data_IF_838098588367
#
_entry.id   IF_838098588367
#
_cell.length_a   1.000
_cell.length_b   1.000
_cell.length_c   1.000
_cell.angle_alpha   90.00
_cell.angle_beta   90.00
_cell.angle_gamma   90.00
#
_symmetry.space_group_name_H-M   'P 1'
#
loop_
_entity.id
_entity.type
_entity.pdbx_description
1 polymer ?
#
# COMPACT_ATOMS: atom_id res chain seq x y z
N UNK A 1 -4.26 5.75 -24.05
CA UNK A 1 -5.67 6.12 -23.19
C UNK A 1 -5.54 4.96 -21.56
N UNK A 2 -4.88 5.41 -20.54
CA UNK A 2 -5.21 4.60 -19.65
C UNK A 2 -4.79 5.58 -18.29
N UNK A 3 -5.49 5.74 -17.56
CA UNK A 3 -5.37 6.83 -15.97
C UNK A 3 -6.42 6.84 -15.27
N UNK A 4 -7.50 6.92 -15.45
CA UNK A 4 -8.62 6.89 -14.89
C UNK A 4 -9.39 5.51 -13.90
N UNK A 5 -9.02 4.80 -14.28
CA UNK A 5 -9.21 3.65 -13.10
C UNK A 5 -8.25 3.08 -12.24
N UNK A 6 -8.78 2.61 -11.10
CA UNK A 6 -7.77 2.43 -9.97
C UNK A 6 -7.97 0.87 -9.70
N UNK A 7 -9.33 0.03 -9.68
CA UNK A 7 -9.13 -1.00 -10.12
C UNK A 7 -10.34 -1.48 -11.22
N UNK A 8 -9.84 -2.95 -11.56
CA UNK A 8 -10.67 -3.36 -13.13
C UNK A 8 -10.84 -5.12 -12.54
N UNK A 9 -11.82 -5.32 -13.24
CA UNK A 9 -12.27 -7.44 -13.21
C UNK A 9 -11.29 -7.63 -13.76
N UNK A 10 -10.68 -9.02 -13.66
CA UNK A 10 -9.72 -9.77 -14.10
C UNK A 10 -10.35 -11.19 -14.84
N UNK A 11 -11.36 -11.75 -13.93
CA UNK A 11 -11.30 -12.96 -13.97
C UNK A 11 -12.87 -13.22 -12.60
N UNK A 12 -13.77 -13.72 -13.37
CA UNK A 12 -15.07 -14.28 -12.72
C UNK A 12 -14.78 -15.50 -12.65
N UNK A 13 -15.04 -16.10 -11.47
CA UNK A 13 -14.80 -17.53 -11.13
C UNK A 13 -15.92 -18.36 -10.51
N UNK A 14 -16.98 -19.18 -11.27
CA UNK A 14 -18.21 -19.80 -10.83
C UNK A 14 -18.36 -21.16 -10.67
N UNK A 15 -18.91 -21.89 -9.26
CA UNK A 15 -19.00 -23.16 -9.88
C UNK A 15 -20.75 -23.32 -9.55
N UNK A 16 -21.39 -23.82 -11.00
CA UNK A 16 -22.85 -23.97 -11.17
C UNK A 16 -23.68 -22.87 -10.83
N UNK A 17 -23.25 -21.36 -11.35
CA UNK A 17 -23.59 -20.25 -11.60
C UNK A 17 -23.15 -19.46 -12.94
N UNK A 18 -23.54 -18.20 -13.66
CA UNK A 18 -23.36 -17.88 -15.13
C UNK A 18 -23.87 -16.48 -14.43
N UNK A 19 -22.57 -15.81 -14.87
CA UNK A 19 -21.88 -14.56 -14.91
C UNK A 19 -22.06 -13.78 -16.21
N UNK A 20 -22.22 -12.47 -16.20
CA UNK A 20 -22.56 -11.91 -17.06
C UNK A 20 -22.08 -10.30 -16.19
N UNK A 21 -20.53 -9.76 -16.82
CA UNK A 21 -20.22 -8.20 -16.63
C UNK A 21 -20.88 -7.44 -17.65
N UNK A 22 -21.54 -6.20 -16.49
CA UNK A 22 -22.55 -5.18 -17.34
C UNK A 22 -21.45 -4.10 -17.80
N UNK A 23 -21.68 -3.09 -18.14
CA UNK A 23 -21.33 -1.65 -18.37
C UNK A 23 -21.12 -0.46 -16.98
N UNK A 24 -19.95 0.18 -17.18
CA UNK A 24 -20.10 0.96 -15.99
C UNK A 24 -21.11 1.36 -15.82
N UNK A 25 -21.51 1.98 -14.19
CA UNK A 25 -22.67 2.24 -13.84
C UNK A 25 -22.37 4.28 -14.13
N UNK A 26 -23.28 5.04 -13.94
CA UNK A 26 -22.98 6.17 -13.52
C UNK A 26 -23.28 6.74 -12.37
N UNK A 27 -22.06 7.50 -11.41
CA UNK A 27 -22.98 7.76 -9.93
C UNK A 27 -23.41 9.05 -10.14
N UNK A 28 -24.63 8.74 -9.04
CA UNK A 28 -25.52 9.81 -8.67
C UNK A 28 -24.95 11.08 -8.61
N UNK A 29 -23.58 11.43 -8.28
CA UNK A 29 -22.46 12.63 -8.12
C UNK A 29 -21.94 12.79 -9.31
N UNK A 30 -21.29 13.63 -9.45
CA UNK A 30 -20.23 13.78 -10.23
C UNK A 30 -19.27 13.20 -9.91
N UNK A 31 -17.73 12.22 -10.70
CA UNK A 31 -16.84 11.50 -10.36
C UNK A 31 -15.57 12.41 -9.54
N UNK A 32 -15.46 11.78 -8.13
CA UNK A 32 -14.68 12.92 -7.60
C UNK A 32 -13.37 12.77 -8.36
N UNK A 33 -12.81 14.31 -8.55
CA UNK A 33 -11.76 14.67 -9.16
C UNK A 33 -10.15 14.36 -8.15
N UNK A 34 -9.25 13.36 -8.67
CA UNK A 34 -8.09 12.90 -7.76
C UNK A 34 -7.58 14.18 -7.08
N UNK A 35 -7.66 15.43 -7.09
CA UNK A 35 -7.09 15.85 -5.91
C UNK A 35 -7.80 16.09 -4.43
N UNK A 36 -9.09 15.93 -5.05
CA UNK A 36 -10.02 16.07 -3.74
C UNK A 36 -9.96 15.01 -2.51
N UNK A 37 -8.72 13.68 -3.14
CA UNK A 37 -9.51 12.41 -2.20
C UNK A 37 -8.10 12.49 -1.10
N UNK A 38 -7.94 14.08 -0.69
CA UNK A 38 -7.43 14.59 -0.09
C UNK A 38 -8.10 14.71 1.35
N UNK A 39 -9.76 15.00 1.12
CA UNK A 39 -11.00 15.12 1.78
C UNK A 39 -11.78 14.05 1.93
N UNK A 40 -11.74 13.32 1.32
CA UNK A 40 -12.41 12.07 0.78
C UNK A 40 -12.03 11.09 0.61
N UNK A 41 -12.03 10.36 1.87
CA UNK A 41 -11.07 8.67 2.11
C UNK A 41 -11.96 7.54 1.20
N UNK A 42 -13.09 7.55 1.04
CA UNK A 42 -13.80 6.99 1.06
C UNK A 42 -14.42 6.93 -0.48
N UNK A 43 -14.28 5.54 -1.27
CA UNK A 43 -14.85 5.77 -2.68
C UNK A 43 -15.75 4.42 -2.74
N UNK A 44 -16.99 4.37 -3.01
CA UNK A 44 -18.40 3.97 -3.30
C UNK A 44 -19.16 4.09 -4.61
N UNK A 45 -19.86 3.29 -4.85
CA UNK A 45 -20.69 3.44 -6.04
C UNK A 45 -21.83 4.94 -6.16
N UNK A 46 -21.43 5.62 -4.83
CA UNK A 46 -22.46 6.80 -5.04
C UNK A 46 -21.54 8.14 -5.60
N UNK A 47 -19.88 7.64 -5.62
CA UNK A 47 -18.96 9.01 -5.83
C UNK A 47 -17.92 8.37 -7.47
N UNK A 48 -17.81 6.94 -7.76
CA UNK A 48 -17.69 6.19 -8.15
C UNK A 48 -17.95 5.51 -9.41
N UNK A 49 -17.38 5.34 -11.17
CA UNK A 49 -18.07 4.60 -11.70
C UNK A 49 -17.60 3.04 -10.83
N UNK A 50 -18.74 2.08 -11.28
CA UNK A 50 -18.67 1.19 -10.42
C UNK A 50 -18.98 -0.03 -11.60
N UNK A 51 -17.95 -0.69 -11.81
CA UNK A 51 -18.33 -2.39 -12.89
C UNK A 51 -19.47 -3.26 -11.92
N UNK A 52 -20.41 -3.74 -12.64
CA UNK A 52 -21.32 -4.59 -12.06
C UNK A 52 -21.38 -5.50 -12.71
N UNK A 53 -21.64 -6.58 -11.75
CA UNK A 53 -21.84 -8.47 -12.20
C UNK A 53 -22.83 -8.79 -11.83
N UNK A 54 -23.37 -9.45 -12.55
CA UNK A 54 -24.52 -9.85 -12.27
C UNK A 54 -24.90 -11.29 -12.90
N UNK A 55 -25.04 -12.27 -11.43
CA UNK A 55 -24.77 -13.83 -11.14
C UNK A 55 -26.57 -14.28 -11.15
N UNK A 56 -26.18 -15.45 -12.18
CA UNK A 56 -27.94 -16.20 -11.98
C UNK A 56 -27.17 -17.63 -11.81
N UNK A 57 -27.43 -17.61 -10.54
CA UNK A 57 -27.51 -19.19 -9.73
C UNK A 57 -27.84 -20.28 -10.49
N UNK A 58 -27.91 -21.14 -10.48
CA UNK A 58 -28.68 -22.57 -11.15
C UNK A 58 -29.48 -23.33 -10.11
N UNK A 59 -29.89 -23.86 -10.48
CA UNK A 59 -30.89 -24.98 -9.55
C UNK A 59 -29.86 -25.37 -8.24
N UNK A 60 -30.51 -24.71 -6.70
CA UNK A 60 -29.52 -25.23 -5.75
C UNK A 60 -30.34 -26.16 -4.85
N UNK A 61 -29.88 -27.96 -4.60
CA UNK A 61 -30.46 -28.83 -4.19
C UNK A 61 -30.09 -28.56 -2.69
N UNK A 62 -31.26 -29.00 -1.97
CA UNK A 62 -30.72 -28.78 -0.20
C UNK A 62 -28.92 -29.45 0.20
N UNK A 63 -28.39 -28.60 0.72
CA UNK A 63 -27.33 -28.82 1.15
C UNK A 63 -26.44 -28.45 0.26
N UNK A 64 -26.27 -28.20 -1.41
CA UNK A 64 -25.31 -27.13 -1.79
C UNK A 64 -24.74 -25.95 -1.64
N UNK A 65 -23.41 -25.73 -1.46
CA UNK A 65 -23.01 -24.77 -1.66
C UNK A 65 -22.63 -24.37 -2.96
N UNK A 66 -22.79 -22.80 -3.23
CA UNK A 66 -22.08 -22.08 -4.11
C UNK A 66 -21.67 -21.33 -4.13
N UNK A 67 -20.57 -20.58 -4.72
CA UNK A 67 -19.44 -20.02 -4.76
C UNK A 67 -19.25 -19.35 -5.95
N UNK A 68 -19.26 -17.96 -5.49
CA UNK A 68 -18.52 -16.69 -6.84
C UNK A 68 -17.21 -16.22 -6.63
N UNK A 69 -16.64 -16.66 -6.71
CA UNK A 69 -15.20 -15.76 -6.84
C UNK A 69 -14.71 -14.89 -7.89
N UNK A 70 -14.60 -13.39 -7.35
CA UNK A 70 -13.92 -12.08 -8.07
C UNK A 70 -12.51 -11.93 -7.90
N UNK A 71 -11.75 -12.10 -9.14
CA UNK A 71 -10.77 -11.69 -9.40
C UNK A 71 -10.27 -10.34 -9.69
N UNK A 72 -9.92 -9.35 -8.74
CA UNK A 72 -9.52 -7.72 -8.84
C UNK A 72 -8.23 -7.61 -9.22
N UNK A 73 -7.92 -6.84 -10.21
CA UNK A 73 -6.80 -5.85 -10.41
C UNK A 73 -6.80 -4.51 -10.21
N UNK A 74 -5.75 -4.50 -8.98
CA UNK A 74 -5.53 -3.00 -8.41
C UNK A 74 -4.26 -2.40 -9.32
N UNK A 75 -5.02 -0.91 -10.03
CA UNK A 75 -3.88 -0.41 -11.09
C UNK A 75 -3.12 0.71 -9.80
N UNK A 76 -1.62 0.84 -9.68
CA UNK A 76 -1.30 1.97 -8.74
C UNK A 76 -1.07 3.26 -9.63
N UNK A 77 -1.36 2.83 -11.12
CA UNK A 77 -1.09 4.75 -11.78
C UNK A 77 -1.98 5.73 -11.28
N UNK A 78 -3.53 5.34 -10.87
CA UNK A 78 -4.36 6.09 -9.99
C UNK A 78 -4.06 6.48 -8.73
N UNK A 79 -3.23 5.74 -7.89
CA UNK A 79 -2.99 5.66 -6.84
C UNK A 79 -1.65 6.95 -6.62
N UNK A 80 -0.60 7.06 -7.86
CA UNK A 80 0.42 7.21 -7.12
C UNK A 80 0.36 8.58 -7.69
N UNK A 81 -0.75 9.37 -8.71
CA UNK A 81 -1.12 10.47 -8.95
C UNK A 81 -2.21 10.95 -7.76
N UNK A 82 -3.02 10.50 -7.32
CA UNK A 82 -3.76 10.62 -6.30
C UNK A 82 -3.27 11.01 -5.10
N UNK A 83 -3.40 12.37 -4.37
CA UNK A 83 -2.77 12.87 -3.03
C UNK A 83 -4.16 12.46 -2.37
N UNK A 84 -3.66 11.35 -1.29
CA UNK A 84 -4.15 10.89 -0.10
C UNK A 84 -3.23 10.24 1.17
N UNK A 85 -3.75 9.90 2.46
CA UNK A 85 -3.25 9.17 3.31
C UNK A 85 -3.29 7.81 3.49
N UNK A 86 -4.90 7.46 3.38
CA UNK A 86 -5.79 6.38 3.40
C UNK A 86 -6.80 6.13 2.60
N UNK A 87 -7.50 5.55 1.62
CA UNK A 87 -7.95 5.24 0.52
C UNK A 87 -9.27 3.41 1.03
N UNK A 88 -9.75 3.82 1.23
CA UNK A 88 -11.16 2.40 1.43
C UNK A 88 -11.64 2.42 0.44
N UNK A 89 -11.48 1.53 -0.47
CA UNK A 89 -12.26 1.36 -1.34
C UNK A 89 -13.53 0.11 -1.21
N UNK A 90 -14.83 0.86 -1.61
CA UNK A 90 -16.31 0.19 -0.87
C UNK A 90 -16.27 -1.11 -2.71
N UNK A 91 -16.50 -2.37 -2.14
CA UNK A 91 -17.18 -3.06 -3.08
C UNK A 91 -18.37 -3.54 -2.73
N UNK A 92 -19.58 -2.75 -2.97
CA UNK A 92 -20.79 -3.78 -2.78
C UNK A 92 -21.29 -5.09 -3.56
N UNK A 93 -21.52 -6.01 -2.63
CA UNK A 93 -22.42 -7.47 -3.13
C UNK A 93 -23.37 -7.41 -2.76
N UNK A 94 -24.42 -7.68 -3.77
CA UNK A 94 -26.46 -7.76 -3.26
C UNK A 94 -26.06 -9.18 -3.81
N UNK A 95 -27.00 -9.75 -3.40
CA UNK A 95 -27.36 -11.21 -3.43
C UNK A 95 -28.48 -11.02 -3.01
N UNK A 96 -29.86 -11.37 -4.44
CA UNK A 96 -31.14 -11.37 -4.40
C UNK A 96 -31.57 -12.75 -5.18
N UNK A 97 -32.92 -13.25 -4.31
CA UNK A 97 -33.46 -14.20 -4.86
C UNK A 97 -34.69 -13.79 -6.19
N UNK A 98 -34.84 -14.95 -6.77
CA UNK A 98 -36.07 -14.45 -7.84
C UNK A 98 -37.09 -15.01 -7.42
N UNK A 99 -38.22 -14.14 -7.47
CA UNK A 99 -39.64 -14.44 -7.13
C UNK A 99 -40.22 -15.69 -7.25
N UNK A 100 -40.18 -16.14 -6.17
CA UNK A 100 -40.95 -17.84 -6.15
C UNK A 100 -39.64 -18.94 -5.52
N UNK A 101 -38.21 -18.05 -5.43
CA UNK A 101 -37.51 -19.23 -4.50
C UNK A 101 -37.69 -19.12 -3.13
N UNK A 102 -37.28 -20.66 -2.83
CA UNK A 102 -37.36 -20.96 -1.26
C UNK A 102 -36.42 -20.66 -0.99
N UNK A 103 -35.38 -19.74 -1.49
CA UNK A 103 -33.89 -19.72 -0.54
C UNK A 103 -34.02 -18.58 0.62
N UNK A 104 -34.15 -19.01 1.75
CA UNK A 104 -33.98 -18.29 2.84
C UNK A 104 -32.36 -17.58 2.85
N UNK A 105 -32.34 -16.27 2.13
CA UNK A 105 -31.30 -15.51 2.40
C UNK A 105 -31.44 -14.80 4.12
N UNK A 106 -30.20 -14.99 5.05
CA UNK A 106 -30.00 -14.50 5.86
C UNK A 106 -30.02 -12.68 5.80
N UNK A 107 -30.38 -11.59 5.98
CA UNK A 107 -29.89 -10.61 6.13
C UNK A 107 -28.65 -9.79 5.82
N UNK A 108 -27.57 -10.36 6.13
CA UNK A 108 -26.32 -10.33 6.06
C UNK A 108 -25.55 -10.93 5.26
N UNK A 109 -26.31 -12.05 4.19
CA UNK A 109 -26.44 -12.82 2.60
C UNK A 109 -27.42 -12.02 1.97
N UNK A 110 -28.08 -11.08 2.45
CA UNK A 110 -28.35 -9.90 1.03
C UNK A 110 -27.81 -9.16 0.86
N UNK A 111 -26.97 -8.54 1.95
CA UNK A 111 -26.06 -7.50 1.51
C UNK A 111 -24.82 -7.42 2.03
N UNK A 112 -23.96 -7.45 1.62
CA UNK A 112 -22.36 -7.78 1.83
C UNK A 112 -21.05 -6.22 1.50
N UNK A 113 -20.88 -6.01 1.96
CA UNK A 113 -19.82 -4.81 1.59
C UNK A 113 -18.01 -5.49 1.82
N UNK A 114 -17.66 -5.59 0.81
CA UNK A 114 -16.04 -5.59 0.86
C UNK A 114 -15.63 -3.94 0.73
N UNK A 115 -14.57 -3.98 2.40
CA UNK A 115 -13.82 -3.12 1.84
C UNK A 115 -12.49 -3.36 2.06
N UNK A 116 -11.51 -2.52 0.51
CA UNK A 116 -10.36 -3.21 0.48
C UNK A 116 -9.65 -1.50 1.02
N UNK A 117 -8.85 -1.46 2.13
CA UNK A 117 -8.22 -0.71 2.26
C UNK A 117 -6.94 -0.15 1.53
N UNK A 118 -6.63 1.18 1.01
CA UNK A 118 -5.23 0.87 -0.09
C UNK A 118 -4.37 2.27 1.03
N UNK A 119 -3.90 2.05 1.61
CA UNK A 119 -2.67 3.08 2.33
C UNK A 119 -1.52 3.68 1.59
N UNK A 120 -1.33 4.56 0.94
CA UNK A 120 -0.04 5.49 0.66
C UNK A 120 0.49 5.73 1.75
N UNK A 121 1.84 4.65 1.72
CA UNK A 121 2.92 4.61 2.28
C UNK A 121 3.46 5.57 1.33
N UNK A 122 3.85 6.20 1.92
CA UNK A 122 4.87 7.54 2.37
C UNK A 122 6.21 7.69 2.76
N UNK A 123 6.82 6.13 2.43
CA UNK A 123 8.30 6.29 2.91
C UNK A 123 9.16 7.03 2.99
N UNK A 124 9.27 8.12 1.74
CA UNK A 124 10.69 8.52 1.35
C UNK A 124 11.41 10.01 2.06
N UNK A 125 10.58 11.00 2.59
CA UNK A 125 11.04 12.36 3.20
C UNK A 125 11.81 12.19 4.65
N UNK A 126 10.74 11.67 5.60
CA UNK A 126 11.44 11.45 7.09
C UNK A 126 12.41 10.37 7.30
N UNK A 127 12.05 9.19 6.65
CA UNK A 127 14.04 8.42 6.57
C UNK A 127 14.56 8.76 5.71
N UNK A 128 14.94 9.81 5.33
CA UNK A 128 15.93 10.19 4.56
C UNK A 128 16.70 11.08 5.45
N UNK A 129 16.20 12.27 5.98
CA UNK A 129 16.46 13.35 6.69
C UNK A 129 17.21 12.30 7.80
N UNK A 130 16.74 11.51 8.39
CA UNK A 130 16.92 10.51 9.74
C UNK A 130 18.54 9.81 9.35
N UNK A 131 18.50 8.94 8.04
CA UNK A 131 19.62 8.52 7.53
C UNK A 131 20.99 9.51 7.24
N UNK A 132 20.90 10.77 6.90
CA UNK A 132 21.56 11.95 6.50
C UNK A 132 22.18 11.98 7.89
N UNK A 133 21.35 12.59 9.18
CA UNK A 133 21.24 13.10 10.42
C UNK A 133 22.02 11.96 11.19
N UNK A 134 21.73 10.22 10.79
CA UNK A 134 22.64 9.69 11.19
C UNK A 134 24.04 9.61 11.42
N UNK A 135 24.14 9.72 9.96
CA UNK A 135 25.32 9.44 9.61
C UNK A 135 26.35 10.59 9.92
N UNK A 136 25.95 11.72 9.87
CA UNK A 136 26.42 13.06 9.98
C UNK A 136 26.70 13.37 11.75
N UNK A 137 25.83 12.86 12.08
CA UNK A 137 25.79 12.43 13.98
C UNK A 137 27.26 11.49 14.24
N UNK A 138 26.77 10.42 13.85
CA UNK A 138 28.10 9.51 13.78
C UNK A 138 29.61 9.46 13.56
N UNK A 139 29.51 10.29 12.14
CA UNK A 139 30.77 10.95 11.94
C UNK A 139 31.37 12.32 12.82
N UNK A 140 30.14 12.49 13.84
CA UNK A 140 30.91 14.12 14.30
C UNK A 140 31.42 13.21 15.37
N UNK A 141 30.23 12.20 16.31
CA UNK A 141 30.98 11.42 17.26
C UNK A 141 32.15 10.80 17.35
N UNK A 142 32.37 10.27 16.70
CA UNK A 142 33.80 9.75 15.77
C UNK A 142 34.95 10.39 15.98
N UNK A 143 34.53 11.57 15.36
CA UNK A 143 35.95 12.38 15.44
C UNK A 143 36.10 13.00 16.93
N UNK A 144 35.63 13.44 17.30
CA UNK A 144 35.01 13.70 18.88
C UNK A 144 36.19 13.09 19.69
N UNK A 145 35.54 11.10 19.59
CA UNK A 145 36.44 10.82 20.17
C UNK A 145 37.93 9.79 19.97
N UNK A 146 38.30 10.56 18.67
CA UNK A 146 38.91 10.41 18.06
C UNK A 146 40.35 11.36 18.94
N UNK A 147 39.99 12.59 18.51
CA UNK A 147 40.20 14.02 19.12
C UNK A 147 40.47 13.87 20.46
N UNK A 148 39.79 12.91 21.44
CA UNK A 148 39.66 12.72 22.91
C UNK A 148 41.20 12.02 23.21
N UNK A 149 40.87 11.05 22.41
CA UNK A 149 42.10 9.57 22.49
C UNK A 149 43.56 10.49 22.40
N UNK A 150 43.51 11.51 21.41
CA UNK A 150 44.57 11.91 20.53
C UNK A 150 45.22 13.33 22.03
N UNK A 151 44.10 13.23 22.78
CA UNK A 151 44.26 14.65 23.46
C UNK A 151 44.51 13.79 25.03
N UNK A 152 44.27 12.59 25.22
CA UNK A 152 44.77 11.68 26.38
C UNK A 152 45.95 10.67 26.30
N UNK A 153 46.59 10.98 24.54
CA UNK A 153 47.72 10.92 24.73
C UNK A 153 47.69 8.84 24.30
N UNK A 154 46.89 8.26 23.78
CA UNK A 154 46.83 7.48 23.48
C UNK A 154 47.07 6.90 22.27
N UNK A 155 47.72 7.84 21.40
CA UNK A 155 48.63 7.37 20.05
C UNK A 155 49.91 8.33 20.65
N UNK A 156 50.32 8.73 21.35
CA UNK A 156 51.14 9.42 21.88
C UNK A 156 52.41 8.13 21.61
N UNK A 157 53.29 7.66 20.73
CA UNK A 157 53.78 6.34 20.44
C UNK A 157 55.00 7.66 21.15
N UNK A 158 55.37 6.29 22.55
CA UNK A 158 57.14 7.40 22.91
C UNK A 158 57.88 6.79 21.90
N UNK A 159 58.25 7.94 21.33
CA UNK A 159 59.85 7.65 20.15
C UNK A 159 60.63 6.99 21.59
N UNK A 160 60.78 5.92 21.06
CA UNK A 160 62.33 5.14 21.41
C UNK A 160 63.48 5.93 21.25
N UNK A 161 63.80 6.81 22.52
CA UNK A 161 64.95 7.79 22.19
C UNK A 161 66.09 6.57 21.22
N UNK A 162 66.33 6.89 20.48
CA UNK A 162 67.68 6.11 19.91
C UNK A 162 69.07 7.27 20.21
N UNK A 163 69.09 6.74 21.13
CA UNK A 163 70.71 7.15 21.67
C UNK A 163 71.89 5.92 21.12
N UNK A 164 72.85 6.45 20.78
CA UNK A 164 74.11 5.61 20.30
C UNK A 164 73.58 4.64 19.01
N UNK A 165 74.56 5.76 18.24
CA UNK A 165 75.70 4.98 17.47
C UNK A 165 76.19 5.57 16.64
N UNK A 166 77.39 6.12 16.31
CA UNK A 166 78.82 6.86 16.14
C UNK A 166 78.85 7.95 15.99
N UNK A 167 79.77 8.61 16.81
CA UNK A 167 80.74 9.04 16.32
C UNK A 167 81.07 9.56 14.81
N UNK A 168 81.22 10.84 14.56
CA UNK A 168 82.07 11.22 13.39
C UNK A 168 81.97 13.02 13.69
N UNK A 169 83.43 12.95 14.09
CA UNK A 169 83.62 14.91 13.44
C UNK A 169 83.52 15.84 14.17
N UNK A 170 84.95 16.17 14.69
CA UNK A 170 85.27 17.48 14.70
C UNK A 170 85.40 17.90 16.11
N UNK A 171 85.52 18.60 17.05
CA UNK A 171 87.29 19.15 17.42
C UNK A 171 87.79 19.13 18.55
#
# INVERSE_FOLDING_TARGET
>A
HGGNYFLSLSQVITNNASCTVQNLTKPPRPPVHPEEFQHTSRLNGTNTHCQVVKCHLGRLAKGTEVSVGLLRLVHNEFFRRAKFKSLTVVSTFELGAKEGSVLQLTEASRWSESLLEVIQMRPVLISLWILIGSVLGGLFLLALLVFCLWKLGFFARKKIPEEEKREEKLE
#
